data_IF_407648501947
#
_entry.id   IF_407648501947
#
_cell.length_a   1.000
_cell.length_b   1.000
_cell.length_c   1.000
_cell.angle_alpha   90.00
_cell.angle_beta   90.00
_cell.angle_gamma   90.00
#
_symmetry.space_group_name_H-M   'P 1'
#
loop_
_entity.id
_entity.type
_entity.pdbx_description
1 polymer ?
#
# COMPACT_ATOMS: atom_id res chain seq x y z
N UNK A 1 19.53 82.59 22.82
CA UNK A 1 20.04 82.20 22.58
C UNK A 1 19.54 80.53 22.05
N UNK A 2 19.02 80.37 20.49
CA UNK A 2 18.53 79.45 19.91
C UNK A 2 19.01 78.29 19.59
N UNK A 3 18.66 77.10 20.62
CA UNK A 3 19.12 75.83 20.19
C UNK A 3 18.01 74.75 18.87
N UNK A 4 18.62 75.30 17.73
CA UNK A 4 18.76 73.81 16.61
C UNK A 4 18.75 72.62 17.14
N UNK A 5 17.82 72.05 17.56
CA UNK A 5 17.62 70.02 17.82
C UNK A 5 17.71 69.65 16.02
N UNK A 6 18.77 69.55 15.93
CA UNK A 6 19.01 68.61 14.21
C UNK A 6 18.15 67.12 14.65
N UNK A 7 17.50 66.95 14.20
CA UNK A 7 16.62 65.51 14.28
C UNK A 7 17.57 64.76 12.68
N UNK A 8 18.28 64.21 12.92
CA UNK A 8 18.61 63.14 11.83
C UNK A 8 17.73 61.98 11.13
N UNK A 9 17.88 61.95 9.81
CA UNK A 9 17.04 61.01 9.14
C UNK A 9 17.07 59.05 9.80
N UNK A 10 15.74 58.93 10.68
CA UNK A 10 15.64 57.63 11.18
C UNK A 10 15.71 56.60 10.15
N UNK A 11 16.64 55.97 10.57
CA UNK A 11 17.09 54.93 8.78
C UNK A 11 15.97 53.77 9.04
N UNK A 12 15.22 53.96 8.01
CA UNK A 12 14.30 53.02 7.86
C UNK A 12 15.27 51.96 7.60
N UNK A 13 14.79 50.41 8.54
CA UNK A 13 15.31 49.25 8.68
C UNK A 13 14.02 48.93 6.85
N UNK A 14 14.81 48.95 6.17
CA UNK A 14 14.35 48.30 4.76
C UNK A 14 13.97 46.96 5.45
N UNK A 15 12.65 46.38 5.36
CA UNK A 15 11.93 45.22 5.21
C UNK A 15 12.06 43.96 4.26
N UNK A 16 13.99 43.56 4.13
CA UNK A 16 14.32 42.52 3.06
C UNK A 16 13.55 41.56 3.35
N UNK A 17 13.30 41.39 1.95
CA UNK A 17 12.06 40.48 1.54
C UNK A 17 12.34 39.02 2.05
N UNK A 18 11.29 38.76 2.90
CA UNK A 18 11.14 37.41 3.22
C UNK A 18 10.62 37.00 2.08
N UNK A 19 11.31 36.61 1.19
CA UNK A 19 11.13 35.50 0.04
C UNK A 19 10.58 34.53 1.54
N UNK A 20 9.27 33.51 1.01
CA UNK A 20 8.80 32.65 1.61
C UNK A 20 9.48 31.46 1.15
N UNK A 21 11.15 31.14 1.33
CA UNK A 21 11.37 29.67 0.93
C UNK A 21 9.99 28.86 1.50
N UNK A 22 9.50 28.37 0.52
CA UNK A 22 8.43 27.39 0.40
C UNK A 22 8.78 26.22 0.90
N UNK A 23 9.63 26.17 2.00
CA UNK A 23 10.28 25.33 2.53
C UNK A 23 9.08 23.71 2.68
N UNK A 24 8.84 23.22 1.73
CA UNK A 24 7.95 21.76 1.93
C UNK A 24 8.45 21.19 3.12
N UNK A 25 7.75 20.37 3.83
CA UNK A 25 8.06 19.35 5.27
C UNK A 25 8.66 18.08 4.16
N UNK A 26 9.29 17.73 5.69
CA UNK A 26 10.29 16.89 4.76
C UNK A 26 9.81 15.71 4.25
N UNK A 27 7.86 15.57 4.82
CA UNK A 27 7.18 14.45 4.09
C UNK A 27 7.30 14.50 3.01
N UNK A 28 6.68 15.69 2.66
CA UNK A 28 6.36 16.13 1.21
C UNK A 28 7.57 15.53 -0.04
N UNK A 29 8.66 16.45 0.48
CA UNK A 29 10.11 15.80 -0.35
C UNK A 29 9.85 14.54 -0.16
N UNK A 30 9.85 13.99 0.89
CA UNK A 30 10.12 12.50 0.65
C UNK A 30 9.13 11.74 -0.15
N UNK A 31 7.42 11.84 -0.11
CA UNK A 31 6.52 11.28 -1.07
C UNK A 31 6.96 11.36 -2.01
N UNK A 32 7.37 12.62 -2.52
CA UNK A 32 7.17 13.14 -4.04
C UNK A 32 8.42 12.59 -4.67
N UNK A 33 9.70 12.46 -4.27
CA UNK A 33 10.62 11.33 -4.70
C UNK A 33 9.93 9.66 -5.06
N UNK A 34 9.63 9.40 -4.07
CA UNK A 34 9.05 7.85 -3.79
C UNK A 34 7.25 7.44 -4.93
N UNK A 35 6.43 8.67 -4.95
CA UNK A 35 5.24 8.77 -5.30
C UNK A 35 5.14 8.17 -6.45
N UNK A 36 6.31 8.14 -8.01
CA UNK A 36 6.26 7.87 -9.45
C UNK A 36 6.51 6.27 -9.17
N UNK A 37 7.28 5.68 -8.10
CA UNK A 37 7.09 3.92 -7.72
C UNK A 37 5.36 3.63 -7.09
N UNK A 38 4.69 4.33 -7.36
CA UNK A 38 3.52 4.00 -6.29
C UNK A 38 2.31 3.96 -7.44
N UNK A 39 1.85 2.50 -7.78
CA UNK A 39 0.98 2.51 -8.68
C UNK A 39 -0.56 2.16 -8.23
N UNK A 40 -1.32 2.33 -8.93
CA UNK A 40 -2.77 1.72 -7.96
C UNK A 40 -3.12 0.67 -9.18
N UNK A 41 -3.72 -0.21 -8.21
CA UNK A 41 -3.79 -1.76 -8.67
C UNK A 41 -5.89 -1.58 -9.04
N UNK A 42 -6.05 -1.22 -9.99
CA UNK A 42 -7.72 -2.02 -10.36
C UNK A 42 -7.93 -3.47 -11.14
N UNK A 43 -9.09 -3.88 -10.02
CA UNK A 43 -9.09 -5.05 -10.70
C UNK A 43 -10.80 -5.61 -11.40
N UNK A 44 -10.74 -6.26 -12.43
CA UNK A 44 -12.38 -6.86 -12.47
C UNK A 44 -12.48 -8.51 -12.14
N UNK A 45 -13.80 -8.72 -11.41
CA UNK A 45 -13.39 -10.22 -11.42
C UNK A 45 -15.15 -10.39 -11.39
N UNK A 46 -15.23 -11.04 -12.01
CA UNK A 46 -16.91 -11.71 -12.99
C UNK A 46 -17.27 -12.43 -11.80
N UNK A 47 -18.29 -12.24 -10.90
CA UNK A 47 -18.74 -13.21 -10.01
C UNK A 47 -19.43 -14.05 -10.51
N UNK A 48 -19.36 -15.13 -10.76
CA UNK A 48 -20.62 -16.29 -11.83
C UNK A 48 -21.30 -16.43 -10.27
N UNK A 49 -22.63 -15.88 -10.26
CA UNK A 49 -23.76 -15.89 -9.01
C UNK A 49 -24.43 -17.15 -9.19
N UNK A 50 -23.89 -18.21 -8.57
CA UNK A 50 -24.23 -19.46 -7.92
C UNK A 50 -25.84 -20.08 -8.31
N UNK A 51 -26.34 -20.50 -9.17
CA UNK A 51 -27.97 -20.95 -9.11
C UNK A 51 -28.57 -20.66 -7.70
N UNK A 52 -28.04 -20.86 -6.61
CA UNK A 52 -28.57 -20.79 -5.37
C UNK A 52 -29.94 -19.46 -5.26
N UNK A 53 -29.12 -17.93 -5.61
CA UNK A 53 -30.03 -16.53 -5.42
C UNK A 53 -31.29 -17.15 -6.17
N UNK A 54 -31.59 -18.03 -7.69
CA UNK A 54 -32.54 -17.90 -8.66
C UNK A 54 -33.94 -18.74 -8.01
N UNK A 55 -32.90 -19.54 -6.77
CA UNK A 55 -34.73 -20.07 -6.08
C UNK A 55 -35.29 -19.73 -5.07
N UNK A 56 -34.69 -18.62 -4.49
CA UNK A 56 -35.46 -17.11 -3.67
C UNK A 56 -36.48 -16.07 -4.37
N UNK A 57 -36.32 -16.35 -5.95
CA UNK A 57 -37.44 -15.63 -7.21
C UNK A 57 -38.51 -16.62 -6.95
N UNK A 58 -39.61 -15.27 -6.86
CA UNK A 58 -40.85 -16.60 -6.76
C UNK A 58 -40.82 -16.89 -8.46
N UNK A 59 -41.44 -17.95 -8.86
CA UNK A 59 -41.53 -18.08 -10.17
C UNK A 59 -41.77 -17.18 -10.93
N UNK A 60 -43.41 -16.61 -11.08
CA UNK A 60 -44.22 -16.04 -11.38
C UNK A 60 -43.25 -14.81 -11.85
N UNK A 61 -42.76 -14.40 -11.33
CA UNK A 61 -41.42 -13.01 -11.33
C UNK A 61 -40.50 -13.47 -12.33
N UNK A 62 -39.79 -14.86 -12.20
CA UNK A 62 -39.00 -15.17 -13.19
C UNK A 62 -39.79 -15.17 -14.69
N UNK A 63 -41.01 -15.98 -14.72
CA UNK A 63 -41.66 -16.08 -16.05
C UNK A 63 -41.53 -14.66 -16.61
N UNK A 64 -42.18 -13.79 -15.71
CA UNK A 64 -42.76 -11.99 -16.12
C UNK A 64 -41.09 -11.56 -16.68
N UNK A 65 -40.15 -11.61 -16.05
CA UNK A 65 -38.45 -11.20 -16.75
C UNK A 65 -37.93 -11.54 -17.81
N UNK A 66 -38.70 -12.75 -18.15
CA UNK A 66 -37.88 -13.85 -19.23
C UNK A 66 -36.34 -14.22 -19.09
N UNK A 67 -35.95 -14.84 -19.71
CA UNK A 67 -34.58 -15.29 -19.34
C UNK A 67 -33.81 -14.29 -19.49
N UNK A 68 -34.00 -13.22 -18.63
CA UNK A 68 -32.92 -11.67 -18.54
C UNK A 68 -31.76 -12.85 -17.62
N UNK A 69 -31.08 -13.53 -18.55
CA UNK A 69 -29.73 -14.80 -17.92
C UNK A 69 -28.81 -13.57 -17.33
N UNK A 70 -28.60 -14.00 -15.62
CA UNK A 70 -27.83 -13.53 -15.05
C UNK A 70 -26.21 -12.89 -15.42
N UNK A 71 -26.69 -11.56 -15.33
CA UNK A 71 -25.52 -10.63 -15.80
C UNK A 71 -24.95 -10.73 -15.47
N UNK A 72 -23.56 -11.73 -15.72
CA UNK A 72 -22.16 -11.60 -14.30
C UNK A 72 -22.35 -10.49 -13.88
N UNK A 73 -22.14 -10.53 -12.36
CA UNK A 73 -22.23 -9.29 -11.79
C UNK A 73 -20.33 -9.17 -11.91
N UNK A 74 -19.90 -8.31 -12.25
CA UNK A 74 -18.24 -7.34 -12.23
C UNK A 74 -18.65 -7.14 -10.63
N UNK A 75 -17.51 -7.80 -10.16
CA UNK A 75 -17.19 -7.00 -9.04
C UNK A 75 -15.98 -6.20 -9.56
N UNK A 76 -15.58 -4.66 -8.86
CA UNK A 76 -14.65 -4.13 -9.05
C UNK A 76 -13.64 -4.20 -7.76
N UNK A 77 -11.93 -4.04 -7.23
CA UNK A 77 -11.43 -3.78 -6.60
C UNK A 77 -10.49 -2.74 -6.82
N UNK A 78 -10.04 -2.00 -5.99
CA UNK A 78 -8.63 -1.17 -6.13
C UNK A 78 -7.65 -1.36 -4.66
N UNK A 79 -6.81 -1.42 -5.19
CA UNK A 79 -5.29 -1.45 -4.32
C UNK A 79 -4.38 -0.62 -5.05
N UNK A 80 -3.29 -0.74 -3.85
CA UNK A 80 -1.75 -0.06 -4.28
C UNK A 80 -0.82 -1.07 -4.68
N UNK A 81 0.07 -0.86 -4.94
CA UNK A 81 1.70 -1.67 -5.41
C UNK A 81 2.41 -0.45 -5.58
N UNK A 82 3.88 -1.05 -5.51
CA UNK A 82 4.86 -0.34 -5.48
C UNK A 82 5.89 -1.06 -6.40
N UNK A 83 6.45 -0.23 -7.24
CA UNK A 83 7.02 -0.87 -8.29
C UNK A 83 8.07 -1.01 -7.84
N UNK A 84 8.93 -2.20 -7.47
CA UNK A 84 10.30 -2.86 -7.38
C UNK A 84 11.72 -2.84 -7.98
N UNK A 85 11.39 -3.16 -9.53
CA UNK A 85 12.05 -2.73 -10.55
C UNK A 85 11.84 -2.46 -11.51
N UNK A 86 12.63 -1.60 -12.48
CA UNK A 86 12.56 -0.63 -13.50
C UNK A 86 12.16 -1.83 -14.62
N UNK A 87 11.99 -3.21 -14.96
CA UNK A 87 11.46 -3.98 -15.87
C UNK A 87 10.04 -3.78 -15.54
N UNK A 88 9.49 -3.14 -14.58
CA UNK A 88 8.20 -3.69 -14.17
C UNK A 88 7.31 -4.17 -13.15
N UNK A 89 8.35 -5.07 -12.15
CA UNK A 89 8.05 -5.80 -10.91
C UNK A 89 7.17 -4.79 -10.37
N UNK A 90 6.32 -5.17 -9.69
CA UNK A 90 5.02 -4.33 -9.00
C UNK A 90 5.14 -5.56 -7.52
N UNK A 91 5.49 -5.49 -6.77
CA UNK A 91 4.24 -5.76 -5.43
C UNK A 91 3.62 -4.93 -4.86
N UNK A 92 2.88 -6.33 -4.26
CA UNK A 92 1.24 -5.77 -3.91
C UNK A 92 0.81 -6.99 -2.62
N UNK A 93 -0.45 -6.79 -2.55
CA UNK A 93 -1.04 -7.78 -1.17
C UNK A 93 -1.80 -8.67 -2.40
N UNK A 94 -1.72 -9.99 -1.55
CA UNK A 94 -2.62 -11.17 -2.03
C UNK A 94 -3.75 -11.14 -2.57
N UNK A 95 -4.58 -10.31 -1.43
CA UNK A 95 -6.02 -10.02 -1.59
C UNK A 95 -6.37 -8.66 -2.17
N UNK A 96 -5.20 -8.14 -2.79
CA UNK A 96 -5.87 -6.85 -3.78
C UNK A 96 -5.74 -7.88 -5.08
N UNK A 97 -5.04 -8.61 -5.21
CA UNK A 97 -5.13 -9.54 -7.28
C UNK A 97 -5.59 -10.99 -6.79
N UNK A 98 -6.62 -11.51 -5.96
CA UNK A 98 -7.19 -12.62 -5.64
C UNK A 98 -8.62 -12.60 -6.31
N UNK A 99 -8.32 -13.83 -7.66
CA UNK A 99 -8.90 -14.80 -8.28
C UNK A 99 -9.62 -13.43 -9.10
N UNK A 100 -8.51 -12.59 -10.08
CA UNK A 100 -9.14 -11.70 -10.48
C UNK A 100 -8.68 -12.23 -12.11
N UNK A 101 -9.63 -11.88 -12.80
CA UNK A 101 -9.60 -12.28 -14.52
C UNK A 101 -8.73 -11.10 -14.99
N UNK A 102 -8.56 -9.78 -14.81
CA UNK A 102 -8.08 -8.56 -15.48
C UNK A 102 -7.42 -7.95 -13.81
N UNK A 103 -6.09 -7.35 -14.30
CA UNK A 103 -5.27 -6.83 -13.51
C UNK A 103 -4.91 -5.15 -14.27
N UNK A 104 -5.80 -3.97 -13.84
CA UNK A 104 -5.02 -2.65 -14.42
C UNK A 104 -4.24 -2.19 -14.02
N UNK A 105 -2.97 -1.67 -14.48
CA UNK A 105 -2.61 -0.64 -13.39
C UNK A 105 -2.08 1.03 -13.83
N UNK A 106 -2.73 1.86 -13.07
CA UNK A 106 -2.40 2.97 -12.96
C UNK A 106 -1.83 3.94 -12.83
N UNK A 107 -0.32 4.01 -13.36
CA UNK A 107 1.19 5.02 -12.84
C UNK A 107 0.45 5.90 -12.65
N UNK A 108 1.61 6.86 -11.52
CA UNK A 108 1.62 8.16 -11.02
C UNK A 108 1.01 9.25 -12.51
N UNK A 109 1.41 9.15 -13.70
CA UNK A 109 1.45 9.97 -14.64
C UNK A 109 -0.40 9.92 -15.55
N UNK A 110 -1.39 8.77 -14.64
CA UNK A 110 -2.10 8.67 -15.37
C UNK A 110 -2.27 7.59 -16.26
N UNK A 111 -1.17 7.18 -17.05
CA UNK A 111 -1.13 6.16 -17.76
C UNK A 111 -1.57 4.76 -17.19
N UNK A 112 -2.63 3.96 -17.99
CA UNK A 112 -3.09 3.27 -17.33
C UNK A 112 -2.70 1.95 -18.29
N UNK A 113 -2.28 0.91 -17.78
CA UNK A 113 -1.08 -0.53 -18.36
C UNK A 113 -1.51 -1.85 -18.02
N UNK A 114 -1.53 -2.68 -18.45
CA UNK A 114 -2.36 -4.32 -17.97
C UNK A 114 -1.50 -4.87 -17.37
N UNK A 115 -1.60 -5.40 -16.17
CA UNK A 115 -0.82 -6.06 -15.59
C UNK A 115 -1.27 -7.82 -15.47
N UNK A 116 0.44 -8.73 -15.43
CA UNK A 116 0.12 -9.86 -14.90
C UNK A 116 0.07 -10.24 -14.14
N UNK A 117 -0.39 -10.71 -13.25
CA UNK A 117 0.09 -11.29 -11.38
C UNK A 117 0.88 -12.93 -12.20
N UNK A 118 2.19 -12.51 -11.66
CA UNK A 118 3.35 -13.64 -11.53
C UNK A 118 2.77 -14.57 -10.88
N UNK A 119 2.46 -14.52 -9.31
CA UNK A 119 2.15 -15.55 -8.32
C UNK A 119 1.63 -14.25 -6.66
N UNK A 120 0.78 -15.34 -5.85
CA UNK A 120 0.31 -14.82 -4.75
C UNK A 120 0.85 -15.52 -3.60
N UNK A 121 1.24 -15.62 -2.75
CA UNK A 121 1.22 -16.17 -1.22
C UNK A 121 0.41 -15.92 -0.82
N UNK A 122 -0.63 -16.30 0.07
CA UNK A 122 -1.87 -16.31 0.84
C UNK A 122 -1.11 -16.23 2.49
N UNK A 123 -0.01 -16.60 2.76
CA UNK A 123 0.32 -17.24 4.19
C UNK A 123 0.84 -15.54 4.27
N UNK A 124 1.71 -15.08 3.27
CA UNK A 124 2.54 -13.67 3.68
C UNK A 124 1.37 -12.57 3.61
N UNK A 125 0.36 -12.55 2.37
CA UNK A 125 -0.33 -11.60 1.81
C UNK A 125 0.31 -11.15 1.01
N UNK A 126 1.24 -11.44 -0.11
CA UNK A 126 1.89 -11.02 -1.25
C UNK A 126 1.92 -11.20 -2.31
N UNK A 127 1.89 -10.62 -3.43
CA UNK A 127 1.76 -10.92 -4.62
C UNK A 127 2.54 -9.95 -5.49
N UNK A 128 3.41 -10.73 -6.37
CA UNK A 128 3.97 -10.24 -7.33
C UNK A 128 2.98 -9.72 -9.16
N UNK A 129 3.19 -8.76 -9.30
CA UNK A 129 2.50 -8.12 -10.63
C UNK A 129 3.55 -7.83 -11.54
N UNK A 130 3.64 -8.23 -12.86
CA UNK A 130 4.45 -7.42 -13.96
C UNK A 130 3.30 -6.86 -14.70
N UNK A 131 3.94 -5.85 -15.06
CA UNK A 131 3.59 -4.47 -15.97
C UNK A 131 3.85 -4.91 -17.19
N UNK A 132 3.28 -5.01 -18.33
CA UNK A 132 4.10 -5.17 -19.61
C UNK A 132 4.74 -3.98 -20.11
N UNK A 133 5.74 -4.06 -20.81
CA UNK A 133 6.48 -3.00 -21.34
C UNK A 133 5.81 -1.71 -21.32
N UNK A 134 6.54 -0.96 -20.57
CA UNK A 134 6.48 0.72 -20.59
C UNK A 134 7.44 1.28 -20.31
N UNK A 135 7.91 2.56 -20.87
CA UNK A 135 9.40 2.99 -21.04
C UNK A 135 8.99 4.23 -19.58
N UNK A 136 10.59 4.03 -18.91
CA UNK A 136 10.36 4.64 -18.03
C UNK A 136 9.93 4.69 -16.71
N UNK A 137 9.66 3.64 -16.12
CA UNK A 137 9.05 3.22 -14.64
C UNK A 137 10.08 3.52 -13.99
N UNK A 138 9.41 4.04 -12.54
CA UNK A 138 10.87 4.50 -11.62
C UNK A 138 10.58 3.73 -10.39
N UNK A 139 11.46 2.96 -10.40
CA UNK A 139 11.35 1.65 -9.33
C UNK A 139 11.90 2.55 -7.40
N UNK A 140 11.03 1.85 -6.55
CA UNK A 140 11.15 2.22 -5.46
C UNK A 140 12.59 1.65 -4.93
N UNK A 141 13.69 2.28 -4.34
CA UNK A 141 14.59 2.32 -3.66
C UNK A 141 13.89 1.36 -2.08
N UNK A 142 14.47 0.15 -1.68
CA UNK A 142 14.23 -0.78 -0.76
C UNK A 142 15.30 -0.41 0.12
N UNK A 143 14.49 -0.45 1.50
CA UNK A 143 15.38 -0.61 2.39
C UNK A 143 16.25 -1.74 3.39
N UNK A 144 16.00 -1.81 4.25
CA UNK A 144 16.57 -2.82 5.38
C UNK A 144 15.56 -2.85 6.60
N UNK A 145 14.80 -3.73 6.55
CA UNK A 145 13.48 -3.65 7.56
C UNK A 145 14.24 -4.27 9.19
N UNK A 146 15.61 -4.43 9.11
CA UNK A 146 16.15 -5.25 10.30
C UNK A 146 17.16 -4.24 10.61
N UNK A 147 17.02 -2.98 10.27
CA UNK A 147 18.00 -1.98 10.66
C UNK A 147 16.80 -0.33 11.51
N UNK A 148 15.34 -0.76 11.46
CA UNK A 148 14.46 -0.15 11.52
C UNK A 148 14.30 0.30 13.16
N UNK A 149 14.23 1.22 14.27
CA UNK A 149 13.93 1.05 15.88
C UNK A 149 12.47 2.01 15.72
N UNK A 150 11.94 1.16 16.91
CA UNK A 150 10.53 1.93 17.52
C UNK A 150 10.63 3.68 17.37
N UNK A 151 10.12 4.68 16.69
CA UNK A 151 10.08 6.12 16.91
C UNK A 151 10.57 6.30 15.62
N UNK A 152 11.11 5.40 14.88
CA UNK A 152 11.89 5.86 13.41
C UNK A 152 10.36 6.32 12.77
N UNK A 153 10.42 7.25 11.93
CA UNK A 153 9.33 7.48 10.97
C UNK A 153 8.92 6.67 10.12
N UNK A 154 7.15 6.83 10.19
CA UNK A 154 6.75 5.39 8.83
C UNK A 154 6.11 6.54 8.19
N UNK A 155 6.00 6.15 7.19
CA UNK A 155 5.15 7.32 6.11
C UNK A 155 4.93 6.74 5.16
N UNK A 156 3.34 6.47 4.89
CA UNK A 156 2.88 5.33 4.44
C UNK A 156 1.33 5.51 2.89
N UNK A 157 2.30 5.65 1.45
CA UNK A 157 1.74 6.13 0.90
C UNK A 157 0.91 4.85 0.05
N UNK A 158 -0.20 5.40 -0.66
CA UNK A 158 -1.40 4.82 -1.58
C UNK A 158 -1.56 5.80 -2.39
N UNK A 159 -2.76 4.59 -3.60
CA UNK A 159 -3.55 6.11 -4.62
C UNK A 159 -4.99 5.66 -4.72
N UNK A 160 -5.76 5.43 -3.61
CA UNK A 160 -6.96 5.56 -2.97
C UNK A 160 -7.95 5.89 -4.49
N UNK A 161 -8.77 5.22 -4.48
CA UNK A 161 -10.02 6.40 -5.12
C UNK A 161 -9.84 6.87 -6.90
N UNK A 162 -8.68 6.71 -7.47
CA UNK A 162 -7.91 7.31 -8.68
C UNK A 162 -7.73 9.02 -8.67
N UNK A 163 -7.44 9.12 -7.21
CA UNK A 163 -7.55 10.77 -7.08
C UNK A 163 -5.63 10.50 -6.74
N UNK A 164 -5.30 11.66 -6.23
CA UNK A 164 -3.84 11.68 -6.05
C UNK A 164 -2.94 11.46 -4.88
N UNK A 165 -2.08 10.17 -4.91
CA UNK A 165 -1.34 10.13 -4.14
C UNK A 165 -1.64 10.39 -2.51
N UNK A 166 -1.97 9.05 -1.77
CA UNK A 166 -2.64 9.85 0.08
C UNK A 166 -0.91 9.42 0.32
N UNK A 167 -0.79 10.26 1.41
CA UNK A 167 0.66 10.20 2.24
C UNK A 167 -0.19 10.22 3.54
N UNK A 168 0.01 9.54 4.68
CA UNK A 168 -0.08 9.56 5.84
C UNK A 168 1.18 9.11 6.95
N UNK A 169 1.28 10.21 7.53
CA UNK A 169 2.60 10.25 8.41
C UNK A 169 2.59 9.39 9.85
N UNK A 170 3.42 8.74 10.59
CA UNK A 170 3.31 8.15 12.05
C UNK A 170 5.20 7.71 12.18
N UNK A 171 5.06 7.05 13.09
CA UNK A 171 6.14 5.96 13.38
C UNK A 171 5.94 4.57 13.34
N UNK A 172 6.99 4.18 13.10
CA UNK A 172 7.33 2.73 13.71
C UNK A 172 6.82 2.55 15.32
N UNK A 173 5.88 1.81 15.42
CA UNK A 173 5.04 2.19 16.98
C UNK A 173 5.73 0.39 17.54
N UNK A 174 5.78 -0.46 16.67
CA UNK A 174 6.43 -1.97 17.12
C UNK A 174 7.08 -2.71 16.08
N UNK A 175 7.92 -3.47 16.60
CA UNK A 175 8.48 -4.75 15.27
C UNK A 175 8.06 -6.27 16.14
N UNK A 176 7.97 -6.33 15.87
CA UNK A 176 7.50 -8.25 15.64
C UNK A 176 6.46 -8.28 16.03
N UNK A 177 5.41 -7.78 15.75
CA UNK A 177 3.68 -8.01 16.02
C UNK A 177 3.39 -9.69 15.76
N UNK A 178 3.48 -10.69 16.46
CA UNK A 178 2.25 -11.89 15.90
C UNK A 178 1.05 -11.35 15.62
N UNK A 179 0.55 -11.63 14.81
CA UNK A 179 -0.55 -11.22 14.52
C UNK A 179 -1.72 -12.29 15.17
N UNK A 180 -1.24 -13.64 15.89
CA UNK A 180 -1.76 -14.19 16.22
C UNK A 180 -2.57 -14.05 17.06
N UNK A 181 -1.85 -13.06 18.05
CA UNK A 181 -2.06 -12.69 19.09
C UNK A 181 -3.37 -11.30 19.21
N UNK A 182 -3.94 -10.89 17.40
CA UNK A 182 -4.40 -10.05 16.83
C UNK A 182 -6.11 -10.86 16.71
N UNK A 183 -5.92 -12.43 16.42
CA UNK A 183 -7.03 -13.10 16.18
C UNK A 183 -7.03 -13.43 14.93
N UNK A 184 -5.72 -13.15 13.73
CA UNK A 184 -5.99 -14.16 12.49
C UNK A 184 -5.04 -15.24 12.62
N UNK A 185 -5.65 -16.43 13.04
CA UNK A 185 -5.11 -17.60 13.07
C UNK A 185 -4.27 -18.25 12.16
N UNK A 186 -4.39 -17.52 11.00
CA UNK A 186 -3.65 -18.75 10.00
C UNK A 186 -2.45 -17.91 9.29
N UNK A 187 -2.19 -16.79 9.77
CA UNK A 187 -0.97 -16.14 9.40
C UNK A 187 0.43 -15.89 10.49
N UNK A 188 1.08 -16.63 9.98
CA UNK A 188 2.04 -16.38 11.15
C UNK A 188 3.43 -15.40 10.28
N UNK A 189 3.09 -14.22 11.31
CA UNK A 189 3.81 -12.98 10.26
C UNK A 189 4.02 -12.25 11.28
N UNK A 190 5.42 -12.02 11.51
CA UNK A 190 6.07 -10.59 12.35
C UNK A 190 5.82 -9.11 11.31
N UNK A 191 4.63 -8.53 11.89
CA UNK A 191 4.74 -7.37 11.45
C UNK A 191 5.34 -6.24 11.66
N UNK A 192 5.67 -5.55 10.84
CA UNK A 192 5.65 -3.52 11.44
C UNK A 192 4.25 -2.98 12.34
N UNK A 193 4.38 -2.79 12.92
CA UNK A 193 2.70 -1.74 13.66
C UNK A 193 3.29 -0.15 13.34
N UNK A 194 2.88 0.66 12.91
CA UNK A 194 2.52 1.74 13.14
C UNK A 194 1.58 2.38 13.51
N UNK A 195 1.44 3.82 13.48
CA UNK A 195 0.53 4.73 13.70
C UNK A 195 -0.09 5.70 12.68
N UNK A 196 0.86 5.54 11.37
CA UNK A 196 0.55 5.69 10.22
C UNK A 196 -0.87 5.52 9.81
N UNK A 197 -1.84 6.44 9.19
CA UNK A 197 -3.32 5.87 8.56
C UNK A 197 -3.03 4.94 8.11
N UNK A 198 -3.30 3.33 8.08
CA UNK A 198 -3.55 2.49 7.19
C UNK A 198 -5.16 2.69 6.76
N UNK A 199 -5.11 2.51 5.58
CA UNK A 199 -7.13 2.63 5.11
C UNK A 199 -6.88 1.84 3.77
N UNK A 200 -8.32 1.41 3.26
CA UNK A 200 -8.52 0.84 2.04
C UNK A 200 -7.90 1.93 0.98
N UNK A 201 -7.47 1.50 0.03
CA UNK A 201 -6.83 1.86 -0.63
C UNK A 201 -5.12 1.90 -0.91
N UNK A 202 -4.80 2.70 0.35
CA UNK A 202 -3.15 1.91 0.89
C UNK A 202 -2.75 0.71 0.96
N UNK A 203 -3.55 0.28 1.51
CA UNK A 203 -3.15 -1.51 1.05
C UNK A 203 -2.33 -1.73 0.04
N UNK A 204 -1.03 -2.97 0.00
CA UNK A 204 -0.04 -3.17 -1.30
C UNK A 204 0.68 -2.07 -1.37
N UNK A 205 0.22 -0.51 -1.31
CA UNK A 205 1.35 -0.04 -1.03
C UNK A 205 2.50 0.50 -0.10
N UNK A 206 3.52 1.01 -0.33
CA UNK A 206 4.87 1.03 0.57
C UNK A 206 4.37 1.60 1.91
N UNK A 207 5.03 1.07 2.79
CA UNK A 207 5.42 2.23 4.18
C UNK A 207 7.58 2.51 3.87
N UNK A 208 7.42 4.01 3.92
CA UNK A 208 8.66 4.40 3.61
C UNK A 208 9.64 4.84 5.20
N UNK A 209 10.58 5.24 5.18
CA UNK A 209 10.91 5.72 5.71
C UNK A 209 11.68 7.13 5.69
N UNK A 210 12.00 8.07 6.51
CA UNK A 210 12.23 9.77 6.26
C UNK A 210 13.53 9.71 4.90
N UNK A 211 14.76 8.57 4.69
CA UNK A 211 14.99 8.42 3.74
C UNK A 211 14.06 8.47 2.45
N UNK A 212 13.01 7.80 2.52
CA UNK A 212 12.43 7.27 1.56
C UNK A 212 12.45 6.13 0.64
N UNK A 213 12.90 4.73 1.77
CA UNK A 213 13.39 3.48 1.60
C UNK A 213 12.44 3.02 1.73
N UNK A 214 11.82 2.11 0.95
CA UNK A 214 10.75 1.29 1.56
C UNK A 214 10.79 0.14 2.54
N UNK A 215 10.44 0.14 4.02
CA UNK A 215 10.80 -0.46 5.03
C UNK A 215 9.83 -1.24 5.33
N UNK A 216 8.70 -1.78 4.37
CA UNK A 216 7.55 -2.49 4.08
C UNK A 216 6.39 -2.30 3.31
N UNK A 217 5.42 -3.37 3.01
CA UNK A 217 4.18 -3.02 2.05
C UNK A 217 2.84 -3.21 3.46
N UNK A 218 2.26 -1.98 3.19
CA UNK A 218 1.06 -1.90 3.93
C UNK A 218 -0.01 -2.95 3.63
N UNK A 219 -0.21 -3.31 4.66
CA UNK A 219 -1.43 -4.53 4.79
C UNK A 219 -2.82 -4.70 5.26
N UNK A 220 -2.39 -4.46 6.86
CA UNK A 220 -4.07 -4.53 7.99
C UNK A 220 -4.25 -3.49 8.53
N UNK A 221 -5.01 -3.28 8.73
CA UNK A 221 -5.91 -2.62 10.12
C UNK A 221 -6.55 -2.93 10.90
N UNK A 222 -6.62 -2.86 11.83
CA UNK A 222 -7.53 -3.67 13.44
C UNK A 222 -8.77 -2.44 13.37
N UNK A 223 -9.46 -2.93 12.91
CA UNK A 223 -11.31 -2.24 13.54
C UNK A 223 -11.71 -3.02 14.61
N UNK A 224 -12.00 -1.76 15.40
CA UNK A 224 -12.47 -2.07 16.89
C UNK A 224 -11.90 -1.72 17.73
N UNK A 225 -11.87 -2.43 19.44
CA UNK A 225 -11.15 -1.51 20.47
C UNK A 225 -9.83 -1.79 19.84
N UNK A 226 -8.90 -0.31 19.75
CA UNK A 226 -7.41 -0.50 19.45
C UNK A 226 -7.26 0.13 17.48
N UNK A 227 -8.54 0.61 17.31
CA UNK A 227 -8.51 0.83 15.90
C UNK A 227 -7.90 2.27 16.08
N UNK A 228 -6.92 2.77 14.68
CA UNK A 228 -5.69 3.08 14.34
C UNK A 228 -4.51 2.75 14.63
N UNK A 229 -4.32 1.30 14.70
CA UNK A 229 -3.15 0.68 14.18
C UNK A 229 -2.89 0.08 12.93
N UNK A 230 -1.93 0.61 12.73
CA UNK A 230 -1.52 0.32 10.89
C UNK A 230 -0.33 -0.99 11.40
N UNK A 231 -0.75 -1.99 10.31
CA UNK A 231 0.36 -3.19 10.31
C UNK A 231 1.18 -3.07 8.46
N UNK A 232 2.37 -3.34 8.52
CA UNK A 232 2.84 -3.59 7.18
C UNK A 232 4.10 -4.81 7.50
N UNK A 233 4.07 -5.55 6.23
CA UNK A 233 5.02 -6.77 6.14
C UNK A 233 6.63 -6.40 5.69
N UNK A 234 7.39 -6.63 6.55
CA UNK A 234 8.57 -6.21 6.42
C UNK A 234 9.26 -6.35 5.06
N UNK A 235 10.19 -5.32 4.07
CA UNK A 235 10.57 -5.36 3.09
C UNK A 235 11.74 -6.30 2.83
N UNK A 236 12.46 -6.79 3.79
CA UNK A 236 13.10 -7.97 3.76
C UNK A 236 12.37 -9.42 3.56
N UNK A 237 11.43 -9.47 4.29
CA UNK A 237 10.18 -10.81 3.55
C UNK A 237 9.67 -10.77 2.70
N UNK A 238 8.79 -9.53 2.34
CA UNK A 238 8.32 -9.09 0.91
C UNK A 238 9.54 -9.48 -0.14
N UNK A 239 10.63 -8.77 -0.04
CA UNK A 239 11.91 -9.08 -1.02
C UNK A 239 12.23 -10.53 -1.29
N UNK A 240 12.55 -11.30 -0.28
CA UNK A 240 12.53 -12.76 0.01
C UNK A 240 11.28 -13.61 -1.07
N UNK A 241 10.21 -12.87 -1.04
CA UNK A 241 8.69 -13.71 -1.59
C UNK A 241 8.96 -13.18 -2.80
N UNK A 242 8.82 -12.37 -3.04
CA UNK A 242 8.89 -11.31 -4.56
C UNK A 242 9.77 -12.49 -5.30
N UNK A 243 11.13 -12.69 -4.90
CA UNK A 243 11.89 -13.66 -5.63
C UNK A 243 11.75 -15.05 -5.66
N UNK A 244 11.12 -15.72 -5.01
CA UNK A 244 10.58 -16.93 -4.82
C UNK A 244 9.39 -16.93 -5.87
N UNK A 245 8.53 -16.09 -6.33
CA UNK A 245 7.19 -15.92 -6.69
C UNK A 245 7.91 -15.50 -8.55
N UNK A 246 8.83 -14.87 -8.28
CA UNK A 246 9.36 -14.33 -9.69
C UNK A 246 10.00 -15.96 -10.26
N UNK A 247 10.68 -16.69 -9.14
CA UNK A 247 11.51 -17.79 -9.91
C UNK A 247 10.86 -18.72 -10.10
N UNK A 248 9.17 -19.36 -9.25
CA UNK A 248 8.88 -20.37 -9.28
C UNK A 248 7.31 -20.44 -9.54
N UNK A 249 6.78 -18.80 -9.50
CA UNK A 249 5.05 -18.52 -9.30
C UNK A 249 4.77 -18.69 -8.41
N UNK A 250 5.50 -19.48 -7.12
CA UNK A 250 4.97 -19.92 -5.97
C UNK A 250 5.91 -19.54 -4.72
N UNK A 251 5.52 -19.63 -3.87
CA UNK A 251 6.11 -19.86 -2.65
C UNK A 251 6.32 -21.29 -1.79
N UNK A 252 7.28 -21.24 -1.12
CA UNK A 252 7.40 -23.12 -0.49
C UNK A 252 7.52 -22.52 0.70
N UNK A 253 6.39 -22.58 1.76
CA UNK A 253 6.43 -22.66 3.20
C UNK A 253 6.49 -24.21 3.64
N UNK A 254 7.64 -24.38 4.20
CA UNK A 254 7.87 -25.56 4.75
C UNK A 254 7.15 -26.32 5.91
N UNK A 255 6.73 -27.14 6.50
CA UNK A 255 5.86 -27.55 7.43
C UNK A 255 6.46 -28.85 7.96
N UNK A 256 7.32 -28.35 9.76
CA UNK A 256 7.31 -29.77 10.21
C UNK A 256 6.61 -31.11 10.50
N UNK A 257 5.04 -30.46 10.84
CA UNK A 257 3.96 -31.48 11.53
C UNK A 257 3.78 -31.86 12.40
N UNK A 258 4.98 -30.59 13.48
CA UNK A 258 5.14 -30.52 14.61
C UNK A 258 4.54 -30.02 16.01
N UNK A 259 3.36 -30.14 16.77
CA UNK A 259 3.22 -29.57 17.86
C UNK A 259 3.54 -29.31 18.60
N UNK A 260 4.62 -27.95 19.63
CA UNK A 260 5.47 -27.75 20.22
C UNK A 260 4.52 -27.51 21.51
N UNK A 261 5.18 -28.31 22.67
CA UNK A 261 3.69 -27.67 23.94
C UNK A 261 4.77 -27.08 24.86
N UNK A 262 4.83 -26.20 25.60
CA UNK A 262 5.63 -25.98 26.62
C UNK A 262 5.66 -26.73 27.90
N UNK A 263 6.38 -27.41 28.41
CA UNK A 263 6.24 -28.54 29.91
C UNK A 263 6.77 -27.22 31.30
N UNK A 264 5.53 -26.99 31.91
CA UNK A 264 5.53 -26.22 33.17
C UNK A 264 6.32 -27.11 34.01
#
# INVERSE_FOLDING_TARGET
ILFCFLLGPKSVFALEDFQSVQSHSFVANVASRVSPSVVRIDIEREIQTDEFESDLLDPLLRDLLGDLGTLPKKERGQGSGVIIDSSGLVLTNAHVVERVDRVAITLQNGNQVDGTVIGTDQVTDLALVKIKEFPGLVSAKLGDSEDIQVGDWAIALGTPYGLESTVTLGIVSSLHRDINTLGFSDKRLDLIQTDAAINPGNSGGPLINSNGEVIGINTLVRSGPGAGLGFAIPINLASKVANQLLANGEVIHPYLGAQLVLLN
#
